data_IF_575052219798
#
_entry.id   IF_575052219798
#
_cell.length_a   1.000
_cell.length_b   1.000
_cell.length_c   1.000
_cell.angle_alpha   90.00
_cell.angle_beta   90.00
_cell.angle_gamma   90.00
#
_symmetry.space_group_name_H-M   'P 1'
#
loop_
_entity.id
_entity.type
_entity.pdbx_description
1 polymer ?
#
# COMPACT_ATOMS: atom_id res chain seq x y z
N UNK A 1 23.76 14.76 14.60
CA UNK A 1 24.37 13.72 15.60
C UNK A 1 23.12 12.79 14.40
N UNK A 2 23.88 11.98 13.54
CA UNK A 2 22.85 10.79 12.98
C UNK A 2 22.14 9.88 13.17
N UNK A 3 22.64 9.58 14.38
CA UNK A 3 22.21 8.31 15.14
C UNK A 3 20.40 7.84 15.21
N UNK A 4 19.80 9.54 15.73
CA UNK A 4 18.40 9.70 15.61
C UNK A 4 17.61 9.26 14.34
N UNK A 5 17.82 9.60 13.66
CA UNK A 5 17.40 9.28 11.51
C UNK A 5 17.31 7.65 11.66
N UNK A 6 18.68 7.11 12.14
CA UNK A 6 19.34 5.74 12.11
C UNK A 6 18.21 4.94 13.16
N UNK A 7 18.62 5.42 13.78
CA UNK A 7 17.46 5.17 15.22
C UNK A 7 15.67 4.75 14.89
N UNK A 8 15.38 5.95 13.76
CA UNK A 8 14.12 5.92 13.21
C UNK A 8 13.76 4.99 12.23
N UNK A 9 14.83 4.99 11.74
CA UNK A 9 14.44 3.86 10.91
C UNK A 9 14.43 2.30 10.98
N UNK A 10 15.95 2.14 12.39
CA UNK A 10 15.54 1.01 12.72
C UNK A 10 14.50 0.60 13.65
N UNK A 11 13.68 1.53 14.44
CA UNK A 11 12.43 1.75 15.01
C UNK A 11 11.43 0.95 13.77
N UNK A 12 11.50 2.04 12.90
CA UNK A 12 9.60 1.43 11.59
C UNK A 12 10.71 0.10 11.44
N UNK A 13 11.25 -0.22 10.55
CA UNK A 13 11.69 -1.69 10.38
C UNK A 13 11.62 -2.83 11.40
N UNK A 14 11.50 -2.63 12.51
CA UNK A 14 11.38 -3.67 13.98
C UNK A 14 9.61 -3.44 13.95
N UNK A 15 8.84 -2.63 13.89
CA UNK A 15 7.74 -2.61 14.22
C UNK A 15 6.77 -2.51 12.78
N UNK A 16 7.31 -2.56 11.61
CA UNK A 16 6.94 -2.50 10.48
C UNK A 16 6.93 -4.99 10.48
N UNK A 17 8.11 -5.14 11.37
CA UNK A 17 8.67 -6.73 10.91
C UNK A 17 7.21 -7.42 11.93
N UNK A 18 7.50 -6.86 12.85
CA UNK A 18 6.34 -7.61 14.34
C UNK A 18 5.04 -7.42 13.83
N UNK A 19 4.40 -6.32 13.00
CA UNK A 19 3.10 -6.01 12.73
C UNK A 19 2.93 -7.21 11.73
N UNK A 20 4.10 -7.55 10.95
CA UNK A 20 4.20 -8.24 9.76
C UNK A 20 3.91 -9.82 10.46
N UNK A 21 4.74 -10.15 11.04
CA UNK A 21 4.95 -11.32 11.64
C UNK A 21 3.21 -11.42 12.63
N UNK A 22 3.09 -10.11 13.25
CA UNK A 22 1.66 -11.33 13.73
C UNK A 22 0.28 -11.21 13.14
N UNK A 23 0.25 -10.29 11.76
CA UNK A 23 -0.95 -10.00 11.11
C UNK A 23 -0.19 -10.94 9.70
N UNK A 24 0.69 -11.11 9.14
CA UNK A 24 1.27 -12.09 8.16
C UNK A 24 1.18 -13.71 8.44
N UNK A 25 0.58 -14.62 7.51
CA UNK A 25 1.14 -15.93 7.46
C UNK A 25 2.50 -16.17 7.05
N UNK A 26 3.60 -15.64 7.43
CA UNK A 26 5.26 -14.95 6.76
C UNK A 26 5.03 -16.63 5.92
N UNK A 27 5.22 -17.99 6.67
CA UNK A 27 5.59 -18.93 5.96
C UNK A 27 4.54 -19.95 5.18
N UNK A 28 3.67 -19.57 4.52
CA UNK A 28 2.05 -19.81 3.59
C UNK A 28 2.79 -18.65 2.29
N UNK A 29 2.83 -17.53 2.91
CA UNK A 29 2.88 -16.51 1.91
C UNK A 29 4.56 -16.56 0.59
N UNK A 30 4.35 -16.03 -0.44
CA UNK A 30 5.29 -15.52 -1.31
C UNK A 30 6.27 -14.63 -1.21
N UNK A 31 7.73 -14.85 -1.28
CA UNK A 31 9.02 -13.85 -0.68
C UNK A 31 8.73 -12.56 -1.17
N UNK A 32 7.91 -12.57 -2.28
CA UNK A 32 7.85 -11.19 -3.01
C UNK A 32 6.84 -10.41 -2.16
N UNK A 33 5.64 -10.78 -2.24
CA UNK A 33 4.46 -10.59 -1.32
C UNK A 33 4.97 -9.74 0.12
N UNK A 34 5.85 -10.63 0.78
CA UNK A 34 6.50 -10.08 2.20
C UNK A 34 7.46 -9.18 1.92
N UNK A 35 8.13 -9.12 1.11
CA UNK A 35 9.18 -7.89 0.75
C UNK A 35 8.21 -6.74 0.59
N UNK A 36 6.99 -6.72 0.05
CA UNK A 36 6.97 -5.43 -0.49
C UNK A 36 6.05 -4.77 0.54
N UNK A 37 5.15 -5.48 1.34
CA UNK A 37 4.07 -5.09 2.25
C UNK A 37 5.28 -4.70 3.59
N UNK A 38 6.03 -5.51 4.10
CA UNK A 38 7.48 -5.47 4.46
C UNK A 38 8.43 -3.65 4.16
N UNK A 39 8.13 -3.14 2.66
CA UNK A 39 8.65 -2.36 2.60
C UNK A 39 7.85 -0.84 2.57
N UNK A 40 6.31 -1.47 2.41
CA UNK A 40 5.23 -0.36 2.42
C UNK A 40 4.96 -0.20 4.30
N UNK A 41 5.17 -1.05 4.98
CA UNK A 41 4.63 -0.50 5.87
C UNK A 41 5.69 -0.23 6.44
N UNK A 42 7.37 -0.37 6.11
CA UNK A 42 7.60 0.50 6.91
C UNK A 42 8.50 1.59 6.30
N UNK A 43 7.85 2.18 5.27
CA UNK A 43 8.12 3.65 4.65
C UNK A 43 6.90 3.87 5.86
N UNK A 44 5.94 3.53 5.76
CA UNK A 44 4.25 4.44 6.41
C UNK A 44 5.24 4.39 8.24
N UNK A 45 5.31 3.49 8.49
CA UNK A 45 6.16 3.99 9.76
C UNK A 45 7.19 5.09 9.95
N UNK A 46 8.03 4.87 8.82
CA UNK A 46 9.38 5.90 8.60
C UNK A 46 8.99 7.46 8.80
N UNK A 47 7.65 7.77 7.86
CA UNK A 47 7.11 8.99 7.87
C UNK A 47 7.06 9.26 8.88
N UNK A 48 5.90 8.57 9.99
CA UNK A 48 5.90 9.30 11.46
C UNK A 48 7.10 9.99 12.04
N UNK A 49 8.06 9.16 12.15
CA UNK A 49 9.36 9.99 12.64
C UNK A 49 9.99 11.00 11.75
N UNK A 50 10.07 10.31 10.78
CA UNK A 50 10.80 11.35 10.09
C UNK A 50 10.28 12.53 10.01
N UNK A 51 8.91 13.15 10.03
CA UNK A 51 8.36 14.34 9.48
C UNK A 51 8.58 15.55 10.49
N UNK A 52 8.68 15.07 12.11
CA UNK A 52 8.93 15.90 13.33
C UNK A 52 10.79 16.34 13.13
N UNK A 53 12.15 15.25 12.80
CA UNK A 53 12.90 15.84 12.42
C UNK A 53 13.40 16.40 11.11
N UNK A 54 12.38 16.19 10.40
CA UNK A 54 12.25 17.64 8.70
C UNK A 54 12.13 19.00 9.64
N UNK A 55 10.63 18.34 10.04
CA UNK A 55 10.43 20.18 10.31
C UNK A 55 11.55 20.98 11.47
N UNK A 56 11.92 20.10 12.26
CA UNK A 56 12.87 20.56 13.51
C UNK A 56 13.89 21.49 12.50
N UNK A 57 14.66 20.57 11.64
CA UNK A 57 15.50 20.63 10.98
C UNK A 57 15.37 21.79 10.05
N UNK A 58 14.50 22.13 9.19
CA UNK A 58 13.99 23.39 8.49
C UNK A 58 13.49 24.10 9.59
N UNK A 59 13.37 24.28 10.69
CA UNK A 59 12.90 25.50 11.07
C UNK A 59 14.36 26.12 11.56
N UNK A 60 15.10 25.47 11.89
CA UNK A 60 16.41 25.64 12.83
C UNK A 60 17.14 26.41 11.52
N UNK A 61 16.92 25.60 10.32
CA UNK A 61 17.87 26.46 9.09
C UNK A 61 17.37 27.58 9.11
N UNK A 62 15.85 27.90 8.94
CA UNK A 62 15.23 29.46 8.81
C UNK A 62 15.97 30.23 9.45
N UNK A 63 15.84 29.89 10.76
CA UNK A 63 16.23 30.59 12.12
C UNK A 63 17.75 31.11 11.53
N UNK A 64 18.15 30.03 11.26
CA UNK A 64 19.94 30.78 10.93
C UNK A 64 20.21 31.79 10.06
N UNK A 65 18.71 31.51 8.46
CA UNK A 65 18.67 32.73 7.48
C UNK A 65 18.92 34.15 8.27
N UNK A 66 17.27 34.12 8.69
CA UNK A 66 16.62 35.04 9.27
C UNK A 66 17.49 35.96 10.40
N UNK A 67 18.32 35.37 10.85
CA UNK A 67 19.77 35.61 11.88
C UNK A 67 20.99 36.40 11.13
N UNK A 68 20.78 36.05 9.70
CA UNK A 68 22.29 36.14 8.71
C UNK A 68 23.35 35.56 9.73
N UNK A 69 23.38 34.38 10.91
CA UNK A 69 24.12 33.41 11.40
C UNK A 69 25.37 33.02 11.05
N UNK A 70 24.93 33.23 9.39
CA UNK A 70 26.39 32.48 9.09
C UNK A 70 27.37 33.47 8.01
N UNK A 71 27.47 35.29 8.15
CA UNK A 71 27.64 36.02 7.65
C UNK A 71 28.66 37.10 8.23
N UNK A 72 28.50 37.23 9.93
CA UNK A 72 29.06 37.99 10.86
C UNK A 72 29.94 37.38 11.83
N UNK A 73 31.30 37.76 10.90
CA UNK A 73 32.20 38.22 12.42
C UNK A 73 32.47 39.23 12.79
N UNK A 74 31.24 39.95 12.81
CA UNK A 74 31.22 41.29 13.35
C UNK A 74 30.44 41.01 15.04
N UNK A 75 31.01 41.19 15.69
CA UNK A 75 31.16 42.00 17.47
C UNK A 75 29.61 41.41 17.62
N UNK A 76 29.19 40.59 18.31
CA UNK A 76 28.22 40.68 19.31
C UNK A 76 28.56 38.93 20.15
N UNK A 77 28.66 39.84 21.73
CA UNK A 77 29.51 38.43 22.21
C UNK A 77 27.79 37.32 23.03
N UNK A 78 26.61 37.24 22.35
CA UNK A 78 26.00 36.56 22.64
C UNK A 78 26.11 35.39 21.81
N UNK A 79 26.42 34.25 22.46
CA UNK A 79 26.40 32.87 22.09
C UNK A 79 25.39 32.57 20.75
N UNK A 80 25.88 31.76 19.51
CA UNK A 80 25.24 31.58 18.44
C UNK A 80 23.59 30.37 19.07
N UNK A 81 24.10 29.77 20.25
CA UNK A 81 22.95 28.89 20.85
C UNK A 81 22.21 29.52 22.08
N UNK A 82 21.93 30.84 21.93
CA UNK A 82 21.33 31.38 22.98
C UNK A 82 19.86 31.55 21.66
N UNK A 83 20.07 32.21 20.13
CA UNK A 83 19.23 32.67 19.36
C UNK A 83 18.63 31.35 18.57
N UNK A 84 19.43 30.55 18.60
CA UNK A 84 19.20 29.31 17.24
C UNK A 84 19.39 28.15 18.03
N UNK A 85 18.82 27.37 19.13
CA UNK A 85 18.93 26.04 19.31
C UNK A 85 18.98 25.07 18.46
N UNK A 86 20.44 24.32 18.47
CA UNK A 86 20.34 23.51 17.38
C UNK A 86 19.46 22.04 17.73
N UNK A 87 19.03 21.12 16.91
CA UNK A 87 17.92 20.11 17.16
C UNK A 87 19.08 19.35 17.10
N UNK A 88 18.45 17.95 17.99
CA UNK A 88 19.95 16.92 18.68
C UNK A 88 19.75 16.21 17.11
N UNK A 89 18.62 15.83 16.29
CA UNK A 89 18.22 15.15 14.86
C UNK A 89 19.25 16.01 13.78
N UNK A 90 19.53 16.54 14.23
CA UNK A 90 20.00 17.76 12.84
C UNK A 90 21.26 16.77 12.27
N UNK A 91 20.70 16.81 10.55
CA UNK A 91 21.54 16.17 9.55
C UNK A 91 21.44 17.26 8.76
N UNK A 92 22.43 16.71 7.84
CA UNK A 92 22.96 17.43 6.53
C UNK A 92 21.87 17.36 5.55
N UNK A 93 22.17 19.06 4.19
CA UNK A 93 20.90 19.54 4.00
C UNK A 93 20.65 18.52 2.62
N UNK A 94 21.33 17.61 2.09
CA UNK A 94 20.91 16.57 0.85
C UNK A 94 19.94 15.36 1.63
N UNK A 95 20.27 15.04 2.66
CA UNK A 95 19.89 14.19 3.06
C UNK A 95 18.15 13.67 3.28
N UNK A 96 17.31 14.25 3.86
CA UNK A 96 16.06 14.99 3.94
C UNK A 96 15.38 14.81 2.08
N UNK A 97 15.64 15.79 1.18
CA UNK A 97 15.37 15.48 0.14
C UNK A 97 15.45 13.95 -0.66
N UNK A 98 17.02 13.75 -0.47
CA UNK A 98 16.80 12.52 -1.03
C UNK A 98 15.95 11.19 -0.49
N UNK A 99 15.85 11.61 0.73
CA UNK A 99 15.42 10.27 1.31
C UNK A 99 13.42 10.14 0.85
N UNK A 100 12.97 11.71 0.91
CA UNK A 100 11.92 12.00 1.00
C UNK A 100 11.89 11.34 -0.96
N UNK A 101 12.80 11.76 -1.80
CA UNK A 101 12.96 11.20 -3.16
C UNK A 101 12.81 9.67 -3.24
N UNK A 102 13.55 9.02 -2.31
CA UNK A 102 13.58 7.02 -2.05
C UNK A 102 12.15 6.56 -2.13
N UNK A 103 11.32 7.44 -0.74
CA UNK A 103 10.18 7.14 -0.14
C UNK A 103 9.11 7.30 -1.18
N UNK A 104 8.85 8.75 -1.92
CA UNK A 104 7.97 9.01 -2.95
C UNK A 104 8.18 7.41 -4.26
N UNK A 105 9.61 7.79 -5.05
CA UNK A 105 9.29 6.96 -5.95
C UNK A 105 9.32 5.80 -5.16
N UNK A 106 9.78 5.23 -4.77
CA UNK A 106 9.82 3.39 -3.93
C UNK A 106 7.81 3.41 -4.33
N UNK A 107 7.56 4.26 -2.99
CA UNK A 107 6.13 4.00 -2.80
C UNK A 107 5.11 4.04 -4.50
N UNK A 108 5.57 5.36 -5.20
CA UNK A 108 4.80 4.97 -6.59
C UNK A 108 4.82 3.93 -7.35
N UNK A 109 6.45 3.39 -7.12
CA UNK A 109 6.41 1.82 -7.81
C UNK A 109 5.38 0.78 -7.79
N UNK A 110 5.56 0.84 -5.81
CA UNK A 110 4.86 -0.62 -5.31
C UNK A 110 2.99 0.00 -5.39
N UNK A 111 2.61 1.28 -5.68
CA UNK A 111 1.25 1.59 -5.27
C UNK A 111 0.60 1.16 -7.07
N UNK A 112 1.32 1.15 -7.77
CA UNK A 112 0.91 1.61 -9.49
C UNK A 112 1.86 -0.19 -10.30
N UNK A 113 2.35 -0.20 -10.11
CA UNK A 113 3.11 -1.73 -10.20
C UNK A 113 2.88 -2.76 -9.55
N UNK A 114 3.96 -2.93 -8.61
CA UNK A 114 3.68 -3.71 -8.05
C UNK A 114 2.05 -4.90 -7.54
N UNK A 115 1.75 -3.80 -6.62
CA UNK A 115 0.44 -3.88 -6.00
C UNK A 115 -0.29 -4.33 -6.81
N UNK A 116 -0.61 -3.68 -7.63
CA UNK A 116 -1.87 -4.11 -9.10
C UNK A 116 -1.68 -5.58 -9.46
N UNK A 117 -0.38 -5.60 -9.74
CA UNK A 117 -0.13 -6.52 -10.56
C UNK A 117 0.10 -8.25 -9.74
N UNK A 118 0.42 -7.91 -8.50
CA UNK A 118 0.49 -8.91 -7.46
C UNK A 118 -1.22 -9.43 -6.97
N UNK A 119 -2.14 -8.07 -7.33
CA UNK A 119 -3.38 -8.29 -7.22
C UNK A 119 -4.27 -9.30 -8.32
N UNK A 120 -3.54 -9.12 -9.72
CA UNK A 120 -4.41 -9.57 -10.89
C UNK A 120 -3.93 -10.93 -10.45
N UNK A 121 -1.97 -11.14 -10.98
CA UNK A 121 -1.86 -12.19 -10.74
C UNK A 121 -2.31 -13.58 -10.26
N UNK A 122 -2.38 -12.76 -8.17
CA UNK A 122 -3.19 -13.82 -7.84
C UNK A 122 -4.72 -14.58 -8.57
N UNK A 123 -5.73 -13.53 -9.00
CA UNK A 123 -6.80 -13.64 -9.46
C UNK A 123 -6.77 -14.44 -11.13
N UNK A 124 -5.26 -14.23 -11.68
CA UNK A 124 -5.35 -14.97 -13.18
C UNK A 124 -5.27 -16.85 -12.57
N UNK A 125 -6.14 -17.36 -13.56
CA UNK A 125 -6.75 -19.19 -13.73
C UNK A 125 -5.68 -19.35 -14.59
N UNK A 126 -4.60 -19.09 -14.71
CA UNK A 126 -3.37 -19.67 -16.02
C UNK A 126 -2.87 -20.80 -14.75
N UNK A 127 -2.68 -21.64 -15.49
CA UNK A 127 -1.90 -22.82 -14.37
C UNK A 127 -0.41 -22.69 -14.46
N UNK A 128 0.15 -21.94 -15.73
CA UNK A 128 1.70 -21.36 -15.74
C UNK A 128 1.88 -20.20 -15.34
N UNK A 129 2.97 -19.87 -14.27
CA UNK A 129 3.82 -19.04 -14.16
C UNK A 129 4.13 -17.23 -15.35
N UNK A 130 4.54 -18.06 -16.09
CA UNK A 130 4.32 -17.31 -17.33
C UNK A 130 3.10 -16.64 -18.06
N UNK A 131 2.00 -17.82 -18.12
CA UNK A 131 0.77 -17.58 -18.35
C UNK A 131 -0.01 -16.44 -17.71
N UNK A 132 -0.01 -16.66 -16.10
CA UNK A 132 -0.27 -16.30 -14.29
C UNK A 132 0.06 -14.48 -14.85
N UNK A 133 1.30 -14.12 -14.78
CA UNK A 133 2.11 -12.91 -15.13
C UNK A 133 1.92 -12.23 -16.70
N UNK A 134 1.63 -13.11 -17.90
CA UNK A 134 1.10 -12.24 -18.69
C UNK A 134 0.04 -11.71 -18.43
N UNK A 135 -1.30 -12.64 -18.06
CA UNK A 135 -2.91 -12.33 -17.87
C UNK A 135 -2.67 -11.27 -16.73
N UNK A 136 -2.47 -11.32 -15.79
CA UNK A 136 -1.94 -10.01 -14.87
C UNK A 136 -1.59 -8.75 -15.33
N UNK A 137 -0.27 -8.71 -16.42
CA UNK A 137 0.05 -7.79 -16.97
C UNK A 137 -0.86 -7.31 -18.18
N UNK A 138 -1.98 -7.98 -18.57
CA UNK A 138 -3.13 -7.49 -19.83
C UNK A 138 -4.10 -6.84 -19.03
N UNK A 139 -4.49 -7.60 -17.72
CA UNK A 139 -5.38 -7.05 -17.30
C UNK A 139 -5.44 -5.40 -16.43
N UNK A 140 -3.97 -5.39 -16.05
CA UNK A 140 -3.27 -3.70 -15.62
C UNK A 140 -3.05 -3.16 -16.79
N UNK A 141 -2.76 -3.66 -17.98
CA UNK A 141 -2.76 -2.77 -19.22
C UNK A 141 -4.10 -2.26 -19.69
N UNK A 142 -4.80 -2.99 -19.66
CA UNK A 142 -6.64 -2.72 -19.94
C UNK A 142 -6.64 -1.45 -19.17
N UNK A 143 -6.53 -1.73 -17.37
CA UNK A 143 -6.96 -0.89 -16.88
C UNK A 143 -6.54 0.65 -17.00
N UNK A 144 -5.41 0.20 -16.64
CA UNK A 144 -4.48 1.80 -17.43
C UNK A 144 -4.15 1.93 -18.16
N UNK A 145 -4.53 1.52 -19.72
CA UNK A 145 -4.74 1.78 -20.72
C UNK A 145 -5.79 2.56 -20.99
N UNK A 146 -6.86 2.58 -20.40
CA UNK A 146 -8.31 3.16 -20.37
C UNK A 146 -8.27 4.60 -19.83
N UNK A 147 -7.59 4.65 -18.47
CA UNK A 147 -7.35 5.79 -18.26
C UNK A 147 -6.05 6.42 -18.81
N UNK A 148 -5.35 6.26 -19.30
CA UNK A 148 -4.07 6.73 -20.19
C UNK A 148 -4.99 7.48 -21.26
N UNK A 149 -6.04 6.74 -22.01
CA UNK A 149 -6.56 6.66 -23.25
C UNK A 149 -7.58 8.56 -23.09
N UNK A 150 -8.34 7.89 -21.82
CA UNK A 150 -9.28 9.50 -20.89
C UNK A 150 -8.10 10.51 -20.93
N UNK A 151 -6.83 10.58 -20.09
CA UNK A 151 -6.21 11.34 -20.20
C UNK A 151 -5.61 12.40 -21.10
N UNK A 152 -5.38 11.04 -22.09
CA UNK A 152 -4.65 11.45 -23.47
C UNK A 152 -5.70 12.66 -24.14
N UNK A 153 -7.00 12.37 -23.82
CA UNK A 153 -8.16 13.42 -24.76
C UNK A 153 -8.13 14.40 -24.03
N UNK A 154 -7.60 14.37 -22.32
CA UNK A 154 -7.78 15.80 -21.81
C UNK A 154 -6.59 16.38 -21.87
N UNK A 155 -5.02 16.18 -22.28
CA UNK A 155 -3.90 16.76 -22.54
C UNK A 155 -3.78 17.22 -24.10
N UNK A 156 -5.26 16.05 -25.15
CA UNK A 156 -4.97 17.10 -26.40
C UNK A 156 -5.72 18.19 -26.21
N UNK A 157 -6.93 18.69 -25.06
CA UNK A 157 -7.74 19.43 -25.29
C UNK A 157 -6.80 20.39 -24.51
N UNK A 158 -5.94 20.04 -23.57
CA UNK A 158 -4.89 21.41 -22.85
C UNK A 158 -3.57 21.97 -23.99
N UNK A 159 -3.32 20.86 -25.02
CA UNK A 159 -2.18 21.58 -25.67
C UNK A 159 -3.11 22.29 -27.01
N UNK A 160 -3.94 22.18 -27.03
CA UNK A 160 -5.14 23.27 -28.22
C UNK A 160 -5.02 24.22 -27.51
N UNK A 161 -5.58 24.60 -26.39
CA UNK A 161 -5.24 26.29 -25.52
C UNK A 161 -3.87 27.07 -25.72
N UNK A 162 -4.21 28.23 -26.39
CA UNK A 162 -3.09 29.14 -26.87
C UNK A 162 -2.45 29.72 -25.39
N UNK A 163 -1.53 29.27 -25.62
CA UNK A 163 -0.43 29.81 -24.42
C UNK A 163 0.37 28.56 -23.55
N UNK A 164 -0.07 27.55 -23.60
CA UNK A 164 0.18 25.99 -22.83
C UNK A 164 1.33 25.52 -23.81
N UNK A 165 2.34 25.53 -23.75
CA UNK A 165 3.46 24.65 -24.02
C UNK A 165 3.39 23.55 -23.08
N UNK A 166 3.08 22.24 -23.42
CA UNK A 166 3.37 20.91 -22.66
C UNK A 166 4.56 20.10 -23.08
N UNK A 167 5.56 20.65 -21.71
CA UNK A 167 7.17 20.58 -21.65
C UNK A 167 6.73 19.04 -20.16
N UNK A 168 7.85 18.12 -20.66
CA UNK A 168 8.00 17.36 -20.09
C UNK A 168 7.72 17.91 -18.40
N UNK A 169 8.35 18.35 -18.03
CA UNK A 169 8.44 18.89 -16.56
C UNK A 169 7.37 18.91 -16.13
N UNK A 170 5.87 19.93 -16.82
CA UNK A 170 5.19 20.19 -16.48
C UNK A 170 4.25 18.85 -16.43
N UNK A 171 4.21 17.48 -17.08
CA UNK A 171 3.37 16.58 -17.62
C UNK A 171 3.94 15.73 -16.42
N UNK A 172 5.53 15.52 -16.06
CA UNK A 172 5.64 15.26 -14.92
C UNK A 172 4.75 15.67 -13.49
N UNK A 173 4.76 16.98 -13.26
CA UNK A 173 4.09 17.73 -12.35
C UNK A 173 2.46 17.55 -12.47
N UNK A 174 2.34 17.35 -13.33
CA UNK A 174 0.93 17.09 -13.61
C UNK A 174 0.48 15.66 -13.11
N UNK A 175 0.74 14.95 -13.39
CA UNK A 175 0.86 13.17 -13.45
C UNK A 175 1.13 13.41 -11.54
N UNK A 176 2.32 13.86 -10.74
CA UNK A 176 2.75 13.60 -9.39
C UNK A 176 1.76 14.47 -8.51
N UNK A 177 0.98 15.93 -9.39
CA UNK A 177 -0.27 16.11 -8.33
C UNK A 177 -1.55 15.41 -9.01
N UNK A 178 -1.97 14.52 -9.62
CA UNK A 178 -2.52 14.09 -9.65
C UNK A 178 -2.77 12.72 -9.17
N UNK A 179 -1.79 11.95 -8.97
CA UNK A 179 -1.50 10.81 -7.81
C UNK A 179 -1.80 11.28 -6.39
N UNK A 180 -1.15 12.62 -6.18
CA UNK A 180 -1.16 13.08 -4.74
C UNK A 180 -3.02 13.44 -4.48
N UNK A 181 -3.82 14.19 -5.50
CA UNK A 181 -4.54 14.75 -5.31
C UNK A 181 -5.56 13.25 -5.35
N UNK A 182 -5.32 11.74 -5.65
CA UNK A 182 -6.08 10.46 -5.52
C UNK A 182 -6.07 10.33 -4.11
N UNK A 183 -4.80 10.19 -3.61
CA UNK A 183 -4.30 10.25 -1.93
C UNK A 183 -4.97 10.80 -1.22
N UNK A 184 -5.26 12.39 -1.60
CA UNK A 184 -6.15 13.55 -0.91
C UNK A 184 -7.54 12.79 -0.72
N UNK A 185 -8.18 12.50 -2.20
CA UNK A 185 -9.08 12.43 -2.52
C UNK A 185 -9.91 11.40 -1.30
N UNK A 186 -8.88 9.89 -1.33
CA UNK A 186 -9.29 8.93 -0.70
C UNK A 186 -9.26 9.14 0.97
N UNK A 187 -8.49 9.84 1.57
CA UNK A 187 -7.58 10.53 2.70
C UNK A 187 -9.30 11.12 3.20
N UNK A 188 -9.74 12.33 2.59
CA UNK A 188 -10.79 12.74 3.17
C UNK A 188 -12.17 11.72 2.86
N UNK A 189 -12.77 10.80 2.19
CA UNK A 189 -13.36 9.78 2.25
C UNK A 189 -13.10 9.03 3.60
N UNK A 190 -12.19 8.43 3.64
CA UNK A 190 -11.88 7.53 4.93
C UNK A 190 -11.43 7.68 6.21
N UNK A 191 -11.25 9.12 6.16
CA UNK A 191 -10.76 10.19 7.86
C UNK A 191 -12.36 10.50 8.33
N UNK A 192 -13.91 10.11 8.19
CA UNK A 192 -14.61 10.66 8.63
C UNK A 192 -14.90 9.34 9.47
N UNK A 193 -14.91 8.70 8.60
CA UNK A 193 -15.06 6.75 9.35
C UNK A 193 -13.98 6.73 10.39
N UNK A 194 -12.87 7.24 10.41
CA UNK A 194 -12.03 6.79 11.31
C UNK A 194 -11.96 7.49 12.63
N UNK A 195 -12.12 9.31 12.15
CA UNK A 195 -12.82 10.21 13.65
C UNK A 195 -13.92 9.68 14.49
N UNK A 196 -15.06 9.25 13.38
CA UNK A 196 -16.15 8.70 14.16
C UNK A 196 -16.76 7.45 14.97
N UNK A 197 -16.40 6.74 13.66
CA UNK A 197 -16.69 5.29 13.89
C UNK A 197 -15.77 4.44 14.99
N UNK A 198 -14.58 4.80 14.75
CA UNK A 198 -13.57 3.95 15.61
C UNK A 198 -13.81 4.43 16.50
N UNK A 199 -13.54 5.37 16.96
CA UNK A 199 -14.04 5.77 19.03
C UNK A 199 -15.32 5.65 19.55
N UNK A 200 -16.19 4.96 18.40
CA UNK A 200 -17.36 4.88 18.84
C UNK A 200 -17.95 3.31 19.25
N UNK A 201 -16.95 2.67 18.21
CA UNK A 201 -16.49 1.04 18.11
C UNK A 201 -15.98 0.56 19.96
N UNK A 202 -14.84 1.50 19.72
CA UNK A 202 -14.28 1.50 21.37
C UNK A 202 -15.34 1.79 22.24
N UNK A 203 -15.66 2.62 22.11
CA UNK A 203 -16.58 3.26 23.28
C UNK A 203 -17.96 1.82 23.38
N UNK A 204 -18.41 1.50 22.57
CA UNK A 204 -19.31 0.40 22.64
C UNK A 204 -18.76 -0.95 23.03
N UNK A 205 -17.75 -1.35 22.48
CA UNK A 205 -17.17 -2.51 22.84
C UNK A 205 -16.51 -2.71 23.91
N UNK A 206 -16.54 -1.36 24.86
CA UNK A 206 -16.05 -1.60 26.27
C UNK A 206 -17.39 -2.01 27.50
N UNK A 207 -18.69 -2.05 26.88
CA UNK A 207 -20.32 -2.04 27.25
C UNK A 207 -20.27 -3.39 27.32
N UNK A 208 -20.07 -4.37 28.12
CA UNK A 208 -20.54 -5.74 27.99
C UNK A 208 -21.98 -6.58 27.33
N UNK A 209 -22.96 -5.70 27.95
CA UNK A 209 -23.86 -5.58 26.96
C UNK A 209 -24.13 -5.72 25.95
N UNK A 210 -23.92 -4.74 25.53
CA UNK A 210 -23.49 -4.63 23.79
C UNK A 210 -22.77 -5.09 23.53
N UNK A 211 -21.93 -5.28 23.65
CA UNK A 211 -20.96 -6.29 23.28
C UNK A 211 -21.46 -7.72 22.58
N UNK A 212 -21.86 -8.23 23.61
CA UNK A 212 -22.74 -9.50 23.49
C UNK A 212 -23.86 -9.65 22.52
N UNK A 213 -24.84 -8.62 22.54
CA UNK A 213 -25.79 -8.63 21.91
C UNK A 213 -25.20 -8.41 20.39
N UNK A 214 -24.36 -7.73 20.39
CA UNK A 214 -23.45 -7.48 19.00
C UNK A 214 -23.06 -8.67 18.71
N UNK A 215 -22.46 -9.27 19.48
CA UNK A 215 -21.63 -10.60 19.18
C UNK A 215 -22.46 -11.65 18.14
N UNK A 216 -24.26 -11.91 19.20
CA UNK A 216 -25.26 -12.53 18.59
C UNK A 216 -25.84 -12.29 17.22
N UNK A 217 -25.90 -11.05 16.83
CA UNK A 217 -26.13 -10.67 15.72
C UNK A 217 -25.36 -10.72 14.42
N UNK A 218 -23.90 -10.79 15.02
CA UNK A 218 -22.93 -11.13 14.01
C UNK A 218 -22.68 -12.79 14.19
N UNK A 219 -23.20 -13.51 14.78
CA UNK A 219 -22.83 -14.67 14.64
C UNK A 219 -23.64 -15.03 13.99
N UNK A 220 -25.11 -14.60 13.95
CA UNK A 220 -25.99 -15.27 13.23
C UNK A 220 -25.95 -14.80 11.31
N UNK A 221 -25.37 -13.57 11.26
CA UNK A 221 -24.97 -13.36 9.97
C UNK A 221 -23.54 -14.16 9.51
N UNK A 222 -22.69 -14.11 10.42
CA UNK A 222 -21.56 -15.36 9.95
C UNK A 222 -22.27 -16.56 10.13
N UNK A 223 -22.77 -17.50 10.57
CA UNK A 223 -23.11 -18.50 10.14
C UNK A 223 -24.59 -18.76 9.01
N UNK A 224 -25.02 -17.32 8.45
CA UNK A 224 -26.01 -17.57 7.46
C UNK A 224 -24.68 -17.41 6.14
N UNK A 225 -23.69 -16.81 6.32
CA UNK A 225 -22.22 -16.58 5.31
C UNK A 225 -21.74 -17.83 5.30
N UNK A 226 -21.26 -18.55 5.78
CA UNK A 226 -20.69 -19.56 6.32
C UNK A 226 -21.52 -20.75 5.48
N UNK A 227 -22.89 -20.68 5.65
CA UNK A 227 -23.88 -21.54 5.22
C UNK A 227 -23.87 -21.63 3.40
N UNK A 228 -24.05 -20.28 2.95
CA UNK A 228 -23.62 -20.03 1.52
C UNK A 228 -21.87 -20.52 1.14
N UNK A 229 -21.27 -20.45 1.99
CA UNK A 229 -19.69 -20.15 1.28
C UNK A 229 -19.80 -21.84 1.30
N UNK A 230 -20.45 -22.62 2.10
CA UNK A 230 -20.20 -24.02 1.92
C UNK A 230 -20.71 -24.82 0.69
N UNK A 231 -22.48 -24.00 0.86
CA UNK A 231 -23.25 -24.66 -0.78
C UNK A 231 -22.58 -23.96 -2.20
N UNK A 232 -21.18 -22.74 -1.97
CA UNK A 232 -20.66 -22.56 -3.02
C UNK A 232 -19.55 -23.80 -3.31
N UNK A 233 -19.03 -24.09 -2.59
CA UNK A 233 -17.95 -25.12 -2.34
C UNK A 233 -18.75 -26.45 -2.94
N UNK A 234 -19.70 -26.87 -2.52
CA UNK A 234 -20.50 -28.48 -2.86
C UNK A 234 -20.66 -28.22 -4.67
N UNK A 235 -21.50 -26.95 -4.84
CA UNK A 235 -21.53 -26.41 -6.29
C UNK A 235 -20.81 -26.74 -6.92
N UNK A 236 -19.41 -25.84 -6.76
CA UNK A 236 -17.99 -26.21 -7.32
C UNK A 236 -17.52 -28.08 -7.87
N UNK A 237 -17.67 -28.15 -6.37
CA UNK A 237 -17.01 -29.58 -6.60
C UNK A 237 -18.00 -30.71 -7.18
N UNK A 238 -19.29 -30.52 -7.31
CA UNK A 238 -20.11 -31.15 -8.20
C UNK A 238 -19.67 -31.24 -9.84
N UNK A 239 -19.46 -29.92 -9.94
CA UNK A 239 -18.75 -29.44 -11.22
C UNK A 239 -17.47 -30.23 -11.87
N UNK A 240 -16.73 -30.38 -10.90
CA UNK A 240 -15.56 -30.92 -10.90
C UNK A 240 -15.90 -32.04 -11.31
N UNK A 241 -17.09 -32.92 -10.63
CA UNK A 241 -16.94 -34.48 -10.53
C UNK A 241 -17.62 -34.51 -12.11
N UNK A 242 -18.37 -33.48 -12.73
CA UNK A 242 -19.13 -34.18 -13.77
C UNK A 242 -17.60 -33.44 -14.86
N UNK A 243 -17.15 -32.25 -14.85
CA UNK A 243 -15.86 -32.73 -15.62
C UNK A 243 -15.04 -33.55 -15.94
N UNK A 244 -14.61 -34.29 -14.50
CA UNK A 244 -14.14 -35.27 -14.48
C UNK A 244 -14.72 -36.81 -15.04
N UNK A 245 -15.83 -36.89 -14.47
CA UNK A 245 -16.87 -37.95 -15.63
C UNK A 245 -16.82 -37.70 -16.75
N UNK A 246 -16.88 -36.87 -17.82
CA UNK A 246 -17.00 -36.18 -18.95
C UNK A 246 -15.53 -36.09 -19.73
N UNK A 247 -14.71 -35.73 -18.79
CA UNK A 247 -12.95 -36.04 -19.62
C UNK A 247 -12.61 -37.16 -19.36
N UNK A 248 -12.21 -37.80 -20.82
CA UNK A 248 -11.40 -39.13 -20.42
C UNK A 248 -9.87 -38.98 -20.18
N UNK A 249 -9.50 -40.54 -20.00
CA UNK A 249 -7.85 -39.92 -19.43
C UNK A 249 -6.95 -39.48 -20.75
N UNK A 250 -7.32 -39.63 -21.52
CA UNK A 250 -6.48 -39.73 -22.94
C UNK A 250 -6.67 -38.17 -23.76
N UNK A 251 -7.46 -37.45 -23.10
CA UNK A 251 -8.41 -35.94 -23.45
C UNK A 251 -7.33 -34.98 -23.02
N UNK A 252 -6.75 -34.25 -24.29
CA UNK A 252 -5.46 -33.02 -23.99
C UNK A 252 -5.96 -32.48 -22.95
N UNK A 253 -7.16 -32.49 -22.36
CA UNK A 253 -7.39 -30.87 -20.77
C UNK A 253 -7.19 -31.69 -19.88
N UNK A 254 -6.98 -33.06 -19.65
CA UNK A 254 -7.15 -34.12 -18.75
C UNK A 254 -5.90 -33.75 -17.43
N UNK A 255 -4.75 -32.70 -18.18
CA UNK A 255 -3.82 -32.14 -17.08
C UNK A 255 -3.81 -30.89 -16.40
N UNK A 256 -4.98 -30.15 -16.70
CA UNK A 256 -5.69 -29.10 -16.68
C UNK A 256 -6.09 -29.53 -15.16
N UNK A 257 -7.28 -30.55 -15.93
CA UNK A 257 -8.80 -30.93 -14.57
C UNK A 257 -7.61 -31.62 -13.40
N UNK A 258 -6.25 -32.47 -13.86
CA UNK A 258 -5.41 -33.04 -12.72
C UNK A 258 -4.97 -31.87 -11.66
N UNK A 259 -4.47 -30.94 -12.12
CA UNK A 259 -4.11 -29.52 -11.66
C UNK A 259 -5.25 -29.02 -11.08
N UNK A 260 -6.26 -28.83 -11.42
CA UNK A 260 -7.28 -27.96 -10.50
C UNK A 260 -7.49 -28.95 -9.13
N UNK A 261 -8.38 -30.45 -9.51
CA UNK A 261 -8.35 -31.79 -8.66
C UNK A 261 -7.26 -31.38 -7.63
N UNK A 262 -6.04 -31.46 -7.34
CA UNK A 262 -4.71 -31.44 -6.77
C UNK A 262 -4.97 -30.44 -5.77
N UNK A 263 -5.62 -29.23 -6.25
CA UNK A 263 -5.63 -28.03 -5.39
C UNK A 263 -6.91 -28.19 -4.28
N UNK A 264 -8.07 -28.80 -4.77
CA UNK A 264 -8.78 -29.63 -3.82
C UNK A 264 -8.53 -30.20 -2.01
N UNK A 265 -8.45 -29.31 -1.23
CA UNK A 265 -8.00 -30.01 0.36
C UNK A 265 -8.75 -31.21 0.22
N UNK A 266 -7.87 -32.17 0.78
CA UNK A 266 -8.17 -33.51 0.94
C UNK A 266 -9.63 -33.46 1.89
N UNK A 267 -9.72 -33.05 3.21
CA UNK A 267 -11.06 -32.82 3.60
C UNK A 267 -12.63 -32.43 2.98
N UNK A 268 -12.41 -31.97 1.90
CA UNK A 268 -13.07 -31.55 1.07
C UNK A 268 -13.78 -32.83 0.01
N UNK A 269 -12.65 -33.75 -0.35
CA UNK A 269 -12.93 -34.33 -1.17
C UNK A 269 -13.12 -35.68 -0.56
N UNK A 270 -13.03 -35.89 0.62
CA UNK A 270 -13.63 -37.29 1.70
C UNK A 270 -14.80 -36.89 1.69
N UNK A 271 -15.64 -35.46 1.51
CA UNK A 271 -17.41 -35.38 1.79
C UNK A 271 -17.43 -35.84 0.28
N UNK A 272 -17.21 -35.24 -0.66
CA UNK A 272 -17.54 -35.23 -2.08
C UNK A 272 -17.92 -36.60 -2.61
#
# INVERSE_FOLDING_TARGET
>A
MAYLLVFSICLALLLASISLYRYGCIQRQHPIVTFSVLTAWSFSFLIVFTIPLDVTSTVYRQCLQEHNITNNNGSNNDAPDAICQRPWGMVEEEVFPNLWRIIYWSSQFLTWLIMPLMQSYLKAGDFTIKGKLRSALVDNAIYYGTYLFICGILLIYLALQPGISLDWQKLKAIASSASNTWGLFLLVLLLGYALVEVPRSLWNNSKPGFTLQYAYFKLSKLSSEKAEAEENVDDVLESLQSASRAIPPRHELRPALETIIRKVPTELMERA
#
